data_IF_046547574509
#
_entry.id   IF_046547574509
#
_cell.length_a   1.000
_cell.length_b   1.000
_cell.length_c   1.000
_cell.angle_alpha   90.00
_cell.angle_beta   90.00
_cell.angle_gamma   90.00
#
_symmetry.space_group_name_H-M   'P 1'
#
loop_
_entity.id
_entity.type
_entity.pdbx_description
1 polymer ?
#
# COMPACT_ATOMS: atom_id res chain seq x y z
N UNK A 1 22.08 -4.61 26.30
CA UNK A 1 20.67 -5.28 26.18
C UNK A 1 19.77 -4.99 24.83
N UNK A 2 19.80 -5.51 24.02
CA UNK A 2 18.99 -5.08 22.60
C UNK A 2 17.31 -5.84 22.62
N UNK A 3 16.76 -5.37 22.67
CA UNK A 3 15.33 -6.49 22.77
C UNK A 3 14.90 -6.47 21.57
N UNK A 4 15.37 -7.45 20.95
CA UNK A 4 14.86 -7.93 19.20
C UNK A 4 13.50 -8.52 19.09
N UNK A 5 12.56 -7.68 19.32
CA UNK A 5 11.27 -8.52 19.46
C UNK A 5 10.22 -7.16 18.36
N UNK A 6 11.08 -6.85 16.82
CA UNK A 6 10.07 -6.37 16.10
C UNK A 6 9.56 -7.68 14.65
N UNK A 7 10.17 -8.95 15.27
CA UNK A 7 10.19 -9.75 13.69
C UNK A 7 9.13 -10.57 13.75
N UNK A 8 7.99 -10.50 14.69
CA UNK A 8 7.01 -11.64 14.47
C UNK A 8 5.15 -11.29 14.66
N UNK A 9 5.01 -10.03 14.20
CA UNK A 9 3.63 -9.92 14.40
C UNK A 9 2.73 -8.85 13.47
N UNK A 10 3.65 -9.05 12.18
CA UNK A 10 2.99 -8.32 10.93
C UNK A 10 2.47 -9.19 10.36
N UNK A 11 1.12 -9.09 9.98
CA UNK A 11 0.24 -9.76 8.94
C UNK A 11 -0.02 -9.14 7.77
N UNK A 12 0.63 -8.90 6.71
CA UNK A 12 0.90 -8.19 5.19
C UNK A 12 -0.67 -8.87 4.35
N UNK A 13 -1.63 -8.32 4.40
CA UNK A 13 -2.54 -8.90 3.97
C UNK A 13 -3.02 -7.81 2.17
N UNK A 14 -1.82 -8.70 1.47
CA UNK A 14 -1.69 -8.33 -0.16
C UNK A 14 -3.24 -8.64 -0.73
N UNK A 15 -4.01 -7.97 -1.59
CA UNK A 15 -5.49 -8.35 -1.58
C UNK A 15 -4.83 -8.61 -3.57
N UNK A 16 -3.70 -8.42 -4.13
CA UNK A 16 -3.96 -8.22 -5.24
C UNK A 16 -1.92 -9.19 -5.58
N UNK A 17 -1.48 -10.26 -5.83
CA UNK A 17 -0.34 -10.72 -6.23
C UNK A 17 -0.39 -10.79 -7.65
N UNK A 18 -0.54 -9.64 -8.40
CA UNK A 18 -0.03 -9.27 -9.83
C UNK A 18 -0.63 -9.99 -11.01
N UNK A 19 -2.49 -10.45 -10.89
CA UNK A 19 -2.78 -11.33 -11.60
C UNK A 19 -3.76 -10.67 -12.85
N UNK A 20 -4.13 -9.20 -12.80
CA UNK A 20 -4.59 -8.05 -13.75
C UNK A 20 -4.11 -7.41 -14.13
N UNK A 21 -4.09 -6.78 -15.08
CA UNK A 21 -4.00 -5.34 -16.01
C UNK A 21 -5.36 -4.51 -15.58
N UNK A 22 -5.40 -3.46 -15.10
CA UNK A 22 -6.33 -3.09 -14.25
C UNK A 22 -7.18 -2.39 -15.70
N UNK A 23 -7.19 -1.91 -16.68
CA UNK A 23 -7.57 -1.13 -17.60
C UNK A 23 -7.99 -2.18 -18.11
N UNK A 24 -8.61 -3.23 -18.27
CA UNK A 24 -9.58 -4.36 -19.01
C UNK A 24 -10.26 -4.74 -18.20
N UNK A 25 -10.59 -5.03 -16.71
CA UNK A 25 -10.99 -5.65 -16.27
C UNK A 25 -12.44 -5.32 -16.11
N UNK A 26 -13.87 -6.40 -16.56
CA UNK A 26 -14.65 -5.65 -16.37
C UNK A 26 -15.62 -5.08 -15.15
N UNK A 27 -16.53 -3.83 -15.48
CA UNK A 27 -17.00 -3.92 -13.97
C UNK A 27 -17.76 -4.57 -12.67
N UNK A 28 -18.28 -6.08 -13.18
CA UNK A 28 -18.62 -6.94 -12.53
C UNK A 28 -17.23 -7.59 -12.23
N UNK A 29 -16.29 -7.93 -12.35
CA UNK A 29 -15.00 -8.18 -11.84
C UNK A 29 -14.91 -7.16 -10.70
N UNK A 30 -14.64 -6.47 -11.01
CA UNK A 30 -14.18 -4.97 -10.19
C UNK A 30 -15.05 -4.69 -8.97
N UNK A 31 -16.35 -5.21 -9.04
CA UNK A 31 -17.18 -5.11 -8.17
C UNK A 31 -16.86 -6.32 -7.09
N UNK A 32 -16.68 -7.33 -7.71
CA UNK A 32 -16.41 -8.36 -6.97
C UNK A 32 -15.06 -8.30 -6.30
N UNK A 33 -14.11 -7.93 -6.50
CA UNK A 33 -13.33 -7.53 -6.26
C UNK A 33 -13.22 -6.93 -4.92
N UNK A 34 -13.72 -5.70 -5.17
CA UNK A 34 -14.60 -4.39 -3.71
C UNK A 34 -15.17 -5.56 -2.93
N UNK A 35 -16.13 -6.29 -2.89
CA UNK A 35 -16.87 -7.04 -2.70
C UNK A 35 -15.98 -7.76 -1.56
N UNK A 36 -15.03 -8.66 -2.02
CA UNK A 36 -14.28 -9.09 -1.00
C UNK A 36 -13.47 -8.17 -0.09
N UNK A 37 -12.74 -7.22 -0.40
CA UNK A 37 -12.18 -6.16 0.65
C UNK A 37 -13.43 -6.13 1.43
N UNK A 38 -14.18 -5.68 0.88
CA UNK A 38 -15.49 -5.51 2.28
C UNK A 38 -15.22 -6.16 3.05
N UNK A 39 -15.68 -7.65 2.95
CA UNK A 39 -15.50 -8.73 3.60
C UNK A 39 -14.17 -8.83 4.34
N UNK A 40 -13.38 -8.57 4.00
CA UNK A 40 -12.01 -8.25 4.40
C UNK A 40 -11.87 -7.69 5.46
N UNK A 41 -12.21 -6.53 5.30
CA UNK A 41 -12.41 -5.31 6.28
C UNK A 41 -13.69 -5.26 7.58
N UNK A 42 -14.33 -6.23 7.56
CA UNK A 42 -15.52 -6.66 7.96
C UNK A 42 -14.57 -7.64 8.88
N UNK A 43 -13.86 -8.30 8.23
CA UNK A 43 -13.52 -9.57 9.25
C UNK A 43 -12.85 -8.70 10.56
N UNK A 44 -11.83 -7.82 9.72
CA UNK A 44 -10.99 -7.08 10.91
C UNK A 44 -11.75 -6.15 11.89
N UNK A 45 -12.65 -5.64 11.13
CA UNK A 45 -13.27 -4.95 12.54
C UNK A 45 -14.07 -5.65 13.52
N UNK A 46 -14.88 -7.20 12.93
CA UNK A 46 -15.13 -8.00 14.04
C UNK A 46 -14.51 -9.07 14.70
N UNK A 47 -13.07 -9.00 14.27
CA UNK A 47 -11.93 -9.32 15.23
C UNK A 47 -10.72 -9.24 15.08
N UNK A 48 -10.95 -8.05 15.80
CA UNK A 48 -9.29 -7.06 15.90
C UNK A 48 -8.30 -7.91 16.60
N UNK A 49 -7.57 -7.75 16.07
CA UNK A 49 -5.98 -8.43 16.97
C UNK A 49 -5.23 -7.35 17.75
N UNK A 50 -5.57 -7.10 18.50
CA UNK A 50 -5.30 -5.21 18.99
C UNK A 50 -3.76 -5.40 19.30
N UNK A 51 -2.78 -6.60 19.31
CA UNK A 51 -1.94 -5.75 18.74
C UNK A 51 -0.89 -6.45 18.02
N UNK A 52 -1.66 -6.39 17.22
CA UNK A 52 -1.18 -6.14 15.42
C UNK A 52 -1.43 -4.43 14.89
N UNK A 53 -0.21 -4.10 13.89
CA UNK A 53 -0.66 -3.69 12.84
C UNK A 53 -1.04 -4.18 11.46
N UNK A 54 -2.06 -3.76 10.83
CA UNK A 54 -2.69 -4.24 9.11
C UNK A 54 -1.97 -3.06 8.26
N UNK A 55 -1.46 -3.82 7.57
CA UNK A 55 -0.23 -3.02 5.97
C UNK A 55 -1.69 -3.55 5.14
N UNK A 56 -2.18 -2.59 4.48
CA UNK A 56 -2.79 -2.66 2.78
C UNK A 56 -1.60 -2.22 2.24
N UNK A 57 -1.68 -2.86 0.73
CA UNK A 57 -0.90 -2.52 -0.68
C UNK A 57 -2.02 -2.85 -1.56
N UNK A 58 -2.12 -1.63 -2.32
CA UNK A 58 -2.39 -1.73 -3.61
C UNK A 58 -1.71 -0.59 -4.35
N UNK A 59 -2.37 -0.10 -5.61
CA UNK A 59 -1.74 1.03 -6.56
C UNK A 59 -2.99 1.23 -7.05
N UNK A 60 -3.13 2.68 -6.16
CA UNK A 60 -3.83 3.74 -6.19
C UNK A 60 -3.86 4.36 -7.20
N UNK A 61 -4.82 4.77 -8.51
CA UNK A 61 -4.66 6.08 -9.52
C UNK A 61 -5.19 7.20 -9.45
N UNK A 62 -4.99 8.45 -9.45
CA UNK A 62 -5.99 9.45 -9.24
C UNK A 62 -7.21 9.37 -10.16
N UNK A 63 -8.02 9.95 -9.80
CA UNK A 63 -8.95 10.15 -10.62
C UNK A 63 -9.38 8.83 -11.00
N UNK A 64 -9.84 7.51 -10.40
CA UNK A 64 -10.22 6.28 -10.38
C UNK A 64 -11.27 6.06 -9.37
N UNK A 65 -12.53 5.92 -9.17
CA UNK A 65 -13.43 6.06 -8.51
C UNK A 65 -13.32 4.59 -7.40
N UNK A 66 -12.80 3.73 -7.99
CA UNK A 66 -12.94 2.41 -7.39
C UNK A 66 -11.74 2.76 -6.10
N UNK A 67 -10.37 2.91 -6.66
CA UNK A 67 -9.27 3.37 -5.93
C UNK A 67 -9.53 4.03 -4.83
N UNK A 68 -10.44 5.32 -5.38
CA UNK A 68 -10.84 6.31 -3.99
C UNK A 68 -11.77 5.42 -2.94
N UNK A 69 -12.68 4.79 -3.90
CA UNK A 69 -13.77 3.99 -2.63
C UNK A 69 -13.06 3.12 -1.82
N UNK A 70 -12.00 1.87 -2.46
CA UNK A 70 -11.35 1.19 -1.33
C UNK A 70 -9.91 2.16 -0.52
N UNK A 71 -9.58 3.44 -0.80
CA UNK A 71 -8.90 3.77 0.19
C UNK A 71 -9.91 4.60 1.05
N UNK A 72 -10.99 5.16 0.51
CA UNK A 72 -12.63 5.88 2.00
C UNK A 72 -12.91 4.84 2.76
N UNK A 73 -12.86 3.27 2.34
CA UNK A 73 -13.29 2.38 3.19
C UNK A 73 -12.34 1.74 4.38
N UNK A 74 -11.24 2.34 3.90
CA UNK A 74 -9.82 1.97 4.67
C UNK A 74 -9.67 2.89 5.69
N UNK A 75 -10.01 4.09 5.35
CA UNK A 75 -10.28 5.08 6.46
C UNK A 75 -11.74 5.15 7.04
N UNK A 76 -12.58 4.71 6.80
CA UNK A 76 -14.25 4.71 7.46
C UNK A 76 -13.48 3.46 9.13
N UNK A 77 -13.01 2.44 7.98
CA UNK A 77 -12.23 1.09 9.58
C UNK A 77 -11.90 1.86 10.05
N UNK A 78 -10.73 2.40 10.39
CA UNK A 78 -9.75 3.09 10.69
C UNK A 78 -10.54 4.15 11.90
N UNK A 79 -11.40 4.59 11.29
CA UNK A 79 -12.25 5.53 12.42
C UNK A 79 -13.43 4.45 13.58
N UNK A 80 -14.05 3.64 12.81
CA UNK A 80 -14.11 3.19 13.45
C UNK A 80 -13.81 1.67 14.41
N UNK A 81 -12.84 1.79 14.08
CA UNK A 81 -12.08 1.04 15.23
C UNK A 81 -11.09 1.73 15.88
N UNK A 82 -10.87 3.07 15.94
CA UNK A 82 -10.37 3.95 16.87
C UNK A 82 -9.12 3.96 16.45
N UNK A 83 -8.90 3.55 15.42
CA UNK A 83 -6.96 3.26 15.20
C UNK A 83 -6.79 4.81 13.95
N UNK A 84 -5.59 5.04 14.24
CA UNK A 84 -4.30 5.68 13.10
C UNK A 84 -4.47 5.40 11.97
N UNK A 85 -4.33 5.98 10.56
CA UNK A 85 -4.02 5.58 9.78
C UNK A 85 -2.68 6.25 8.97
N UNK A 86 -1.76 5.58 8.81
CA UNK A 86 -0.78 6.00 7.97
C UNK A 86 -0.44 5.94 6.18
N UNK A 87 -1.15 7.07 5.75
CA UNK A 87 -0.52 6.45 4.26
C UNK A 87 0.83 6.76 3.84
N UNK A 88 1.43 5.96 2.87
CA UNK A 88 2.78 5.98 3.11
C UNK A 88 2.69 5.82 0.98
N UNK A 89 3.12 6.33 0.10
CA UNK A 89 3.40 6.26 -1.42
C UNK A 89 4.45 6.23 -1.51
N UNK A 90 4.78 5.35 -2.52
CA UNK A 90 6.33 4.67 -2.81
C UNK A 90 6.57 5.39 -4.48
N UNK A 91 7.44 6.30 -4.72
CA UNK A 91 7.53 6.70 -5.87
C UNK A 91 8.71 6.43 -6.34
N UNK A 92 8.95 6.11 -7.70
CA UNK A 92 9.72 5.42 -8.24
C UNK A 92 10.05 6.06 -9.67
N UNK A 93 11.49 6.56 -10.32
CA UNK A 93 11.67 6.62 -11.71
C UNK A 93 11.14 5.92 -12.53
N UNK A 94 10.86 6.08 -13.58
CA UNK A 94 9.99 5.01 -14.91
C UNK A 94 11.82 3.87 -15.10
N UNK A 95 12.25 4.59 -15.64
CA UNK A 95 13.42 3.63 -15.87
C UNK A 95 13.82 2.15 -15.10
N UNK A 96 13.83 2.92 -13.57
CA UNK A 96 13.72 1.35 -12.42
C UNK A 96 12.65 1.14 -11.78
N UNK A 97 11.05 1.57 -12.61
CA UNK A 97 9.72 0.83 -12.25
C UNK A 97 10.08 -0.35 -13.41
N UNK A 98 10.36 0.57 -14.53
CA UNK A 98 10.95 -0.88 -15.98
C UNK A 98 11.55 -1.68 -15.52
N UNK A 99 12.91 -2.04 -15.09
CA UNK A 99 14.13 -2.35 -14.88
C UNK A 99 13.68 -3.89 -13.40
N UNK A 100 12.58 -3.40 -12.35
CA UNK A 100 12.02 -4.19 -11.33
C UNK A 100 10.97 -5.18 -11.80
N UNK A 101 9.95 -4.00 -12.76
CA UNK A 101 9.01 -4.92 -13.74
C UNK A 101 9.53 -6.27 -14.67
N UNK A 102 10.61 -5.94 -15.03
CA UNK A 102 11.10 -6.95 -16.15
C UNK A 102 11.93 -7.93 -15.41
N UNK A 103 12.57 -7.68 -14.42
CA UNK A 103 13.16 -8.62 -13.15
C UNK A 103 11.92 -9.65 -12.40
N UNK A 104 11.15 -8.86 -11.72
CA UNK A 104 10.26 -9.61 -11.33
C UNK A 104 9.49 -10.52 -12.33
N UNK A 105 9.41 -10.28 -13.73
CA UNK A 105 8.68 -11.20 -15.21
C UNK A 105 9.65 -12.42 -14.76
N UNK A 106 10.62 -12.07 -15.26
CA UNK A 106 11.88 -13.13 -15.56
C UNK A 106 11.73 -14.07 -14.04
N UNK A 107 11.88 -13.77 -13.33
CA UNK A 107 11.94 -14.76 -12.10
C UNK A 107 10.28 -15.07 -11.61
N UNK A 108 9.68 -15.17 -12.30
CA UNK A 108 8.40 -15.25 -12.55
C UNK A 108 8.14 -16.87 -13.84
N UNK A 109 8.87 -16.53 -14.78
CA UNK A 109 8.88 -17.36 -16.19
C UNK A 109 7.79 -17.10 -16.84
N UNK A 110 7.03 -16.03 -16.57
CA UNK A 110 5.94 -15.43 -17.22
C UNK A 110 6.14 -14.89 -18.51
N UNK A 111 5.47 -15.53 -19.48
CA UNK A 111 5.62 -15.00 -21.17
C UNK A 111 5.90 -13.47 -20.77
N UNK A 112 6.87 -12.33 -22.08
CA UNK A 112 6.57 -11.01 -22.41
C UNK A 112 5.66 -10.69 -22.58
N UNK A 113 4.37 -10.37 -21.86
CA UNK A 113 3.04 -9.36 -22.09
C UNK A 113 3.53 -8.01 -22.54
N UNK A 114 3.27 -7.17 -23.21
CA UNK A 114 3.66 -6.34 -23.69
C UNK A 114 4.15 -4.79 -22.30
N UNK A 115 5.68 -4.94 -22.46
CA UNK A 115 5.51 -4.14 -21.80
C UNK A 115 5.51 -3.00 -21.59
N UNK A 116 5.52 -2.54 -22.83
CA UNK A 116 5.09 -0.56 -23.26
C UNK A 116 3.69 -0.56 -22.71
N UNK A 117 2.53 -1.60 -22.59
CA UNK A 117 1.66 -0.95 -22.05
C UNK A 117 1.31 -1.25 -20.67
N UNK A 118 2.10 -1.15 -19.62
CA UNK A 118 2.40 -1.14 -18.41
C UNK A 118 3.01 -0.02 -18.35
N UNK A 119 3.84 0.71 -19.16
CA UNK A 119 4.65 1.41 -18.95
C UNK A 119 4.01 2.55 -19.07
N UNK A 120 3.01 2.92 -20.44
CA UNK A 120 2.43 3.83 -20.65
C UNK A 120 1.33 3.84 -19.62
N UNK A 121 0.79 2.82 -18.93
CA UNK A 121 0.08 3.80 -17.83
C UNK A 121 0.46 4.67 -16.99
N UNK A 122 1.85 4.38 -16.47
CA UNK A 122 3.03 5.07 -15.57
C UNK A 122 3.18 6.60 -15.74
N UNK A 123 2.72 6.39 -17.38
CA UNK A 123 3.45 8.23 -18.13
C UNK A 123 2.04 8.77 -18.10
N UNK A 124 0.65 7.95 -17.98
CA UNK A 124 -0.46 8.78 -18.48
C UNK A 124 -1.05 9.11 -17.38
N UNK A 125 -0.71 8.59 -16.32
CA UNK A 125 -1.82 8.19 -14.83
C UNK A 125 -1.07 8.66 -13.69
N UNK A 126 -1.35 9.48 -13.12
CA UNK A 126 -1.07 9.76 -11.62
C UNK A 126 -0.84 9.14 -10.28
N UNK A 127 -0.68 9.08 -9.65
CA UNK A 127 -0.66 8.35 -8.51
C UNK A 127 -1.66 8.91 -7.95
N UNK A 128 -2.21 8.31 -7.05
CA UNK A 128 -3.71 8.69 -6.00
C UNK A 128 -2.44 9.09 -4.38
N UNK A 129 -2.66 10.29 -4.40
CA UNK A 129 -1.59 10.79 -3.13
C UNK A 129 -2.76 11.57 -1.79
N UNK A 130 -2.73 10.20 -0.77
CA UNK A 130 -3.72 11.10 0.24
C UNK A 130 -3.25 12.23 1.16
N UNK A 131 -4.34 12.74 1.68
CA UNK A 131 -3.87 13.78 2.22
C UNK A 131 -2.76 13.07 3.31
N UNK A 132 -1.40 13.72 3.89
CA UNK A 132 -0.95 13.64 4.81
C UNK A 132 -0.32 12.35 4.63
N UNK A 133 -0.02 11.98 3.72
CA UNK A 133 1.01 10.80 2.85
C UNK A 133 2.63 11.03 3.19
N UNK A 134 3.12 10.13 3.51
CA UNK A 134 4.07 10.26 3.44
C UNK A 134 5.03 9.91 1.79
N UNK A 135 5.75 10.54 1.21
CA UNK A 135 6.14 10.10 0.16
C UNK A 135 7.62 9.82 0.24
N UNK A 136 7.71 8.45 -0.43
CA UNK A 136 8.96 8.00 -0.36
C UNK A 136 9.77 7.76 -2.17
N UNK A 137 10.78 8.55 -1.69
CA UNK A 137 11.48 8.40 -3.64
C UNK A 137 12.36 6.89 -3.23
N UNK A 138 12.32 6.02 -4.16
CA UNK A 138 12.67 4.79 -3.59
C UNK A 138 13.10 3.87 -4.60
N UNK A 139 13.76 5.16 -5.88
CA UNK A 139 14.65 4.64 -6.99
C UNK A 139 15.88 3.94 -6.65
N UNK A 140 16.69 4.66 -5.74
CA UNK A 140 17.81 3.84 -5.63
C UNK A 140 17.99 3.39 -4.42
N UNK A 141 16.87 2.96 -3.65
CA UNK A 141 16.32 2.14 -2.48
C UNK A 141 16.55 0.64 -2.73
N UNK A 142 17.15 -0.36 -2.04
CA UNK A 142 16.62 -1.58 -1.75
C UNK A 142 15.51 -1.80 -1.05
N UNK A 143 14.71 -2.85 -1.01
CA UNK A 143 13.77 -3.18 -0.35
C UNK A 143 13.97 -3.78 0.90
N UNK A 144 14.99 -3.63 1.48
CA UNK A 144 15.10 -3.01 3.30
C UNK A 144 15.23 -2.00 3.67
N UNK A 145 16.04 -1.34 2.60
CA UNK A 145 16.33 0.24 2.67
C UNK A 145 15.01 1.13 2.77
N UNK A 146 13.85 0.51 1.66
CA UNK A 146 12.66 1.09 1.78
C UNK A 146 11.30 1.18 2.87
N UNK A 147 11.68 -0.24 3.42
CA UNK A 147 10.82 -0.75 4.62
C UNK A 147 11.78 0.02 6.17
N UNK A 148 12.82 -0.08 5.97
CA UNK A 148 13.61 0.68 7.24
C UNK A 148 13.19 2.35 7.37
N UNK A 149 12.80 2.55 6.25
CA UNK A 149 12.63 4.32 5.78
C UNK A 149 11.08 4.65 6.07
N UNK A 150 10.33 3.70 6.09
CA UNK A 150 8.80 3.28 6.47
C UNK A 150 8.64 3.49 8.14
N UNK A 151 9.85 2.48 8.64
CA UNK A 151 9.32 2.49 9.91
C UNK A 151 10.02 4.18 10.66
N UNK A 152 11.09 4.14 9.97
CA UNK A 152 11.98 5.66 10.54
C UNK A 152 10.69 6.58 10.70
N UNK A 153 10.05 6.49 9.73
CA UNK A 153 8.85 7.89 9.36
C UNK A 153 7.98 7.51 10.23
N UNK A 154 7.13 6.46 10.82
CA UNK A 154 6.31 5.90 11.86
C UNK A 154 7.25 6.30 13.04
N UNK A 155 8.16 6.15 13.85
CA UNK A 155 8.49 6.41 15.07
C UNK A 155 8.26 8.03 15.21
N UNK A 156 9.04 9.36 14.28
CA UNK A 156 9.26 10.12 13.88
C UNK A 156 7.62 10.85 14.36
N UNK A 157 6.45 10.09 13.57
CA UNK A 157 5.00 10.60 13.99
C UNK A 157 5.05 10.25 15.21
N UNK A 158 5.40 9.31 16.00
CA UNK A 158 4.59 8.51 17.21
C UNK A 158 5.35 9.77 18.44
N UNK A 159 6.34 9.99 17.92
CA UNK A 159 7.60 10.53 19.30
C UNK A 159 6.80 12.53 18.83
N UNK A 160 6.34 13.02 17.88
CA UNK A 160 5.17 14.11 17.73
C UNK A 160 4.09 13.83 18.29
N UNK A 161 3.65 13.14 18.25
CA UNK A 161 2.16 13.04 19.06
C UNK A 161 2.23 12.48 20.37
N UNK A 162 3.49 12.01 20.65
CA UNK A 162 3.78 11.98 22.33
C UNK A 162 3.88 13.12 23.13
N UNK A 163 4.74 14.08 22.56
CA UNK A 163 5.19 15.77 22.60
C UNK A 163 3.67 16.42 22.90
N UNK A 164 3.07 16.40 21.86
CA UNK A 164 2.30 17.14 22.24
C UNK A 164 1.30 16.98 22.69
N UNK A 165 0.68 15.59 23.25
CA UNK A 165 0.31 15.15 24.69
C UNK A 165 0.80 15.71 26.09
N UNK A 166 2.12 15.70 25.88
CA UNK A 166 2.48 16.54 27.34
C UNK A 166 2.70 17.82 27.63
N UNK A 167 1.77 18.55 26.71
CA UNK A 167 1.91 19.81 26.79
C UNK A 167 0.75 20.97 26.84
N UNK A 168 -0.30 19.82 27.17
CA UNK A 168 -1.53 20.66 27.46
C UNK A 168 -1.98 20.00 28.89
#
# INVERSE_FOLDING_TARGET
MVNSKFYNNVQACSIYDGVFERDQIPKEVQDRIYGIMQIMLQVIENYPIHSKNYIFIDELMENNDQNMRMYDSIVRLSKKMNTEILPVVLRCDLPTLQKRIALKRQRKNRKVINLNSIVEKFRTDDLFIPPSAIEIENSDMSIKEVAQEIVNQMHKLSNIACTRKNSL
#
